data_IF_606340063900
#
_entry.id   IF_606340063900
#
_cell.length_a   1.000
_cell.length_b   1.000
_cell.length_c   1.000
_cell.angle_alpha   90.00
_cell.angle_beta   90.00
_cell.angle_gamma   90.00
#
_symmetry.space_group_name_H-M   'P 1'
#
loop_
_entity.id
_entity.type
_entity.pdbx_description
1 polymer ?
#
# COMPACT_ATOMS: atom_id res chain seq x y z
N UNK A 1 -13.12 0.54 17.68
CA UNK A 1 -13.22 -0.45 16.81
C UNK A 1 -11.59 -0.65 15.76
N UNK A 2 -11.64 -1.96 15.52
CA UNK A 2 -10.38 -2.46 15.01
C UNK A 2 -10.89 -2.80 13.39
N UNK A 3 -9.66 -2.16 12.28
CA UNK A 3 -10.32 -1.84 10.83
C UNK A 3 -9.02 -2.57 10.02
N UNK A 4 -9.22 -3.20 9.67
CA UNK A 4 -7.68 -3.40 8.58
C UNK A 4 -8.02 -2.12 7.30
N UNK A 5 -7.15 -2.21 6.56
CA UNK A 5 -6.72 -0.97 5.78
C UNK A 5 -6.47 -1.17 4.21
N UNK A 6 -7.19 -0.75 3.25
CA UNK A 6 -6.41 -0.71 1.95
C UNK A 6 -6.13 0.33 1.85
N UNK A 7 -4.63 0.95 2.08
CA UNK A 7 -4.29 2.23 1.08
C UNK A 7 -3.94 2.24 -0.25
N UNK A 8 -4.18 3.36 -1.11
CA UNK A 8 -3.98 3.49 -2.40
C UNK A 8 -3.20 4.42 -2.58
N UNK A 9 -1.90 4.29 -3.52
CA UNK A 9 -0.97 5.37 -3.62
C UNK A 9 0.26 5.37 -2.50
N UNK A 10 1.39 5.89 -3.33
CA UNK A 10 2.65 5.56 -2.85
C UNK A 10 3.27 6.81 -1.58
N UNK A 11 4.12 6.26 -1.03
CA UNK A 11 4.55 7.64 0.50
C UNK A 11 4.28 9.20 0.10
N UNK A 12 4.18 9.66 -1.51
CA UNK A 12 4.73 10.78 -1.86
C UNK A 12 2.84 11.30 -1.23
N UNK A 13 2.10 10.64 -1.54
CA UNK A 13 0.45 10.93 -2.10
C UNK A 13 -0.55 10.51 -0.40
N UNK A 14 0.11 9.59 -0.17
CA UNK A 14 0.21 8.50 1.35
C UNK A 14 0.93 8.75 2.18
N UNK A 15 0.37 9.73 3.54
CA UNK A 15 1.31 9.83 4.61
C UNK A 15 1.63 8.45 5.41
N UNK A 16 -0.17 7.89 5.32
CA UNK A 16 0.47 6.63 6.05
C UNK A 16 1.03 5.32 5.60
N UNK A 17 1.32 5.24 4.59
CA UNK A 17 2.29 4.84 3.78
C UNK A 17 3.69 5.02 3.51
N UNK A 18 4.18 6.48 3.86
CA UNK A 18 5.24 6.57 4.13
C UNK A 18 6.05 6.81 5.33
N UNK A 19 5.02 6.44 6.28
CA UNK A 19 5.22 6.39 8.19
C UNK A 19 5.61 4.71 8.24
N UNK A 20 4.78 4.50 7.20
CA UNK A 20 5.08 2.24 7.25
C UNK A 20 6.42 2.32 6.99
N UNK A 21 6.76 2.82 5.67
CA UNK A 21 7.89 3.11 5.30
C UNK A 21 9.20 3.25 6.31
N UNK A 22 8.79 4.26 7.06
CA UNK A 22 9.66 5.03 7.93
C UNK A 22 9.73 4.05 9.03
N UNK A 23 9.03 3.57 9.31
CA UNK A 23 8.78 2.75 10.81
C UNK A 23 9.47 0.89 9.97
N UNK A 24 9.89 1.06 9.00
CA UNK A 24 10.86 0.04 8.05
C UNK A 24 9.07 -1.39 7.91
N UNK A 25 8.11 -0.87 8.41
CA UNK A 25 6.85 -2.33 8.11
C UNK A 25 6.70 -2.32 6.56
N UNK A 26 6.63 -1.14 5.85
CA UNK A 26 6.86 -1.43 4.21
C UNK A 26 8.22 -1.13 3.62
N UNK A 27 8.79 -2.48 2.87
CA UNK A 27 9.78 -3.04 1.97
C UNK A 27 9.82 -2.35 0.51
N UNK A 28 8.47 -2.24 0.26
CA UNK A 28 8.61 -2.05 -1.23
C UNK A 28 9.23 -0.39 -1.75
N UNK A 29 9.93 -0.30 -2.63
CA UNK A 29 10.59 0.80 -3.21
C UNK A 29 9.67 1.30 -3.72
N UNK A 30 8.82 2.16 -3.28
CA UNK A 30 7.35 2.85 -4.40
C UNK A 30 7.71 3.70 -4.84
N UNK A 31 9.11 4.46 -5.01
CA UNK A 31 9.64 5.44 -6.25
C UNK A 31 9.88 4.47 -7.43
N UNK A 32 10.27 3.57 -7.06
CA UNK A 32 10.35 2.58 -8.89
C UNK A 32 9.60 1.71 -9.06
N UNK A 33 8.99 1.34 -8.09
CA UNK A 33 7.68 0.48 -8.26
C UNK A 33 6.39 0.60 -9.18
N UNK A 34 6.74 -0.69 -10.12
CA UNK A 34 5.67 -0.77 -11.54
C UNK A 34 4.33 -0.94 -11.32
N UNK A 35 4.15 -0.75 -10.23
CA UNK A 35 2.67 -1.25 -9.63
C UNK A 35 2.56 -2.59 -8.91
N UNK A 36 2.32 -2.77 -7.60
CA UNK A 36 2.58 -3.81 -6.97
C UNK A 36 1.82 -3.75 -5.90
N UNK A 37 1.43 -4.95 -5.10
CA UNK A 37 0.40 -4.86 -3.92
C UNK A 37 1.71 -5.00 -2.61
N UNK A 38 1.27 -4.63 -1.27
CA UNK A 38 2.20 -4.78 -0.25
C UNK A 38 1.26 -5.54 0.93
N UNK A 39 1.21 -6.31 1.30
CA UNK A 39 0.13 -6.94 2.48
C UNK A 39 1.25 -6.82 3.71
N UNK A 40 0.77 -6.14 5.08
CA UNK A 40 1.52 -6.04 6.25
C UNK A 40 0.88 -6.28 6.93
N UNK A 41 1.22 -7.35 8.10
CA UNK A 41 0.42 -7.93 8.94
C UNK A 41 0.59 -6.97 10.34
N UNK A 42 -0.43 -6.52 11.13
CA UNK A 42 0.05 -5.95 12.18
C UNK A 42 1.07 -4.86 12.40
N UNK A 43 1.59 -4.21 11.10
CA UNK A 43 2.18 -3.22 11.69
C UNK A 43 2.54 -2.26 12.75
N UNK A 44 1.35 -1.95 13.51
CA UNK A 44 0.92 -0.99 14.53
C UNK A 44 1.10 -1.89 15.78
N UNK A 45 1.14 -2.80 15.96
CA UNK A 45 0.89 -3.86 17.06
C UNK A 45 -0.49 -3.78 17.57
N UNK A 46 -1.55 -3.61 17.15
CA UNK A 46 -2.96 -3.63 17.21
C UNK A 46 -3.86 -4.55 16.51
N UNK A 47 -3.63 -4.92 16.25
CA UNK A 47 -4.18 -6.50 15.26
C UNK A 47 -5.34 -6.19 14.48
N UNK A 48 -4.31 -4.91 13.45
CA UNK A 48 -4.72 -4.78 12.19
C UNK A 48 -3.94 -4.61 10.83
N UNK A 49 -4.42 -5.40 9.75
CA UNK A 49 -3.72 -5.90 8.43
C UNK A 49 -3.90 -4.37 8.07
N UNK A 50 -3.04 -3.82 6.98
CA UNK A 50 -2.74 -2.94 6.02
C UNK A 50 -2.16 -3.93 4.72
N UNK A 51 -3.36 -3.51 3.43
CA UNK A 51 -2.79 -3.81 2.16
C UNK A 51 -2.52 -2.14 1.56
N UNK A 52 -1.34 -2.52 1.13
CA UNK A 52 -0.93 -1.46 0.14
C UNK A 52 -0.59 -1.46 -1.49
N UNK A 53 -1.52 -0.50 -1.94
CA UNK A 53 -1.55 -0.38 -3.45
C UNK A 53 -1.17 0.51 -4.11
N UNK A 54 0.26 0.48 -5.00
CA UNK A 54 0.58 1.53 -5.22
C UNK A 54 2.12 1.41 -6.33
N UNK A 55 2.10 2.37 -7.15
CA UNK A 55 3.00 2.59 -8.33
C UNK A 55 4.07 3.83 -8.19
N UNK A 56 5.10 4.09 -8.72
CA UNK A 56 6.38 4.80 -8.71
C UNK A 56 5.05 6.11 -9.40
N UNK A 57 4.27 6.13 -10.30
CA UNK A 57 3.39 7.81 -10.47
C UNK A 57 1.84 7.17 -10.69
N UNK A 58 1.12 8.08 -10.64
CA UNK A 58 -0.13 8.14 -10.91
C UNK A 58 -0.81 6.71 -11.86
N UNK A 59 -0.11 6.37 -12.86
CA UNK A 59 -0.79 5.34 -13.95
C UNK A 59 -0.08 4.25 -13.17
N UNK A 60 0.99 3.44 -12.69
CA UNK A 60 1.30 2.94 -12.13
C UNK A 60 -0.09 2.40 -11.23
N UNK A 61 -0.27 3.68 -10.54
CA UNK A 61 -0.78 3.36 -9.09
C UNK A 61 -2.25 2.85 -9.76
N UNK A 62 -2.71 3.82 -11.00
CA UNK A 62 -3.70 3.42 -11.34
C UNK A 62 -3.87 1.67 -11.89
N UNK A 63 -3.06 1.39 -12.62
CA UNK A 63 -3.00 0.01 -12.81
C UNK A 63 -3.30 -1.10 -11.98
N UNK A 64 -2.51 -0.79 -11.15
CA UNK A 64 -2.54 -1.60 -9.43
C UNK A 64 -3.68 -1.81 -8.85
N UNK A 65 -4.40 -0.42 -8.86
CA UNK A 65 -6.13 -0.57 -8.13
C UNK A 65 -6.61 -1.48 -8.97
N UNK A 66 -6.82 -1.14 -10.60
CA UNK A 66 -7.74 -1.52 -11.28
C UNK A 66 -7.64 -3.45 -11.43
N UNK A 67 -6.01 -3.80 -11.54
CA UNK A 67 -5.79 -5.23 -11.11
C UNK A 67 -6.46 -5.97 -9.72
N UNK A 68 -6.27 -5.36 -8.91
CA UNK A 68 -7.01 -5.23 -7.70
C UNK A 68 -8.35 -5.61 -7.32
N UNK A 69 -9.20 -4.58 -7.95
CA UNK A 69 -10.46 -4.86 -8.38
C UNK A 69 -10.78 -5.77 -9.23
N UNK A 70 -9.88 -6.36 -10.03
CA UNK A 70 -10.21 -6.96 -11.52
C UNK A 70 -10.22 -9.12 -10.45
N UNK A 71 -9.68 -8.87 -9.61
CA UNK A 71 -9.10 -10.29 -9.15
C UNK A 71 -10.49 -10.23 -7.79
N UNK A 72 -11.02 -9.29 -7.18
CA UNK A 72 -12.04 -9.78 -6.57
C UNK A 72 -13.69 -9.54 -7.11
N UNK A 73 -13.54 -9.73 -8.53
CA UNK A 73 -14.41 -9.69 -9.39
C UNK A 73 -14.78 -11.14 -9.72
#
# INVERSE_FOLDING_TARGET
MHKNLILVGGPVYNSIVRDLGNMGASTVDWATSPGEWEWIADPFGRGYDVLIVAGANREETRLAAQQLVSQLR
#
